data_IF_415482435788
#
_entry.id   IF_415482435788
#
_cell.length_a   1.000
_cell.length_b   1.000
_cell.length_c   1.000
_cell.angle_alpha   90.00
_cell.angle_beta   90.00
_cell.angle_gamma   90.00
#
_symmetry.space_group_name_H-M   'P 1'
#
loop_
_entity.id
_entity.type
_entity.pdbx_description
1 polymer ?
#
# COMPACT_ATOMS: atom_id res chain seq x y z
N UNK A 1 10.68 -2.86 1.66
CA UNK A 1 9.48 -3.75 2.29
C UNK A 1 10.33 -4.59 3.02
N UNK A 2 10.88 -5.33 3.93
CA UNK A 2 11.32 -5.86 4.88
C UNK A 2 11.63 -5.22 6.35
N UNK A 3 12.69 -4.33 5.91
CA UNK A 3 12.90 -3.34 6.79
C UNK A 3 12.08 -2.20 7.24
N UNK A 4 11.06 -1.63 6.45
CA UNK A 4 9.71 -0.90 6.84
C UNK A 4 8.82 -1.69 7.10
N UNK A 5 8.85 -2.90 7.31
CA UNK A 5 7.86 -3.87 8.15
C UNK A 5 8.51 -4.53 9.43
N UNK A 6 9.58 -4.63 9.50
CA UNK A 6 9.93 -4.76 10.85
C UNK A 6 10.14 -3.37 11.87
N UNK A 7 10.73 -2.14 11.02
CA UNK A 7 10.14 -0.53 12.03
C UNK A 7 8.89 -0.37 12.10
N UNK A 8 7.54 -1.18 11.63
CA UNK A 8 6.16 -1.12 11.76
C UNK A 8 6.32 -1.87 13.11
N UNK A 9 6.78 -3.39 12.92
CA UNK A 9 6.83 -4.22 14.26
C UNK A 9 7.56 -3.74 15.36
N UNK A 10 8.24 -2.97 15.35
CA UNK A 10 9.32 -2.58 16.75
C UNK A 10 8.33 -1.60 17.44
N UNK A 11 7.66 -0.53 16.41
CA UNK A 11 7.09 0.40 16.96
C UNK A 11 5.64 0.59 17.69
N UNK A 12 4.83 -0.53 16.61
CA UNK A 12 3.65 -0.93 17.18
C UNK A 12 3.33 -2.37 17.53
N UNK A 13 4.22 -3.01 17.64
CA UNK A 13 4.08 -4.90 18.52
C UNK A 13 3.00 -5.79 17.44
N UNK A 14 2.63 -5.03 16.28
CA UNK A 14 2.04 -5.58 15.33
C UNK A 14 2.44 -5.84 14.29
N UNK A 15 2.61 -7.49 13.50
CA UNK A 15 3.01 -8.15 12.50
C UNK A 15 2.11 -7.18 10.83
N UNK A 16 2.59 -5.90 9.88
CA UNK A 16 2.25 -5.62 9.01
C UNK A 16 2.27 -7.00 7.81
N UNK A 17 1.07 -6.77 7.06
CA UNK A 17 0.78 -7.21 6.12
C UNK A 17 1.97 -7.28 4.70
N UNK A 18 2.77 -7.88 4.53
CA UNK A 18 3.81 -7.11 3.50
C UNK A 18 3.69 -7.60 2.22
N UNK A 19 2.86 -7.04 1.54
CA UNK A 19 2.76 -7.52 -0.38
C UNK A 19 3.52 -6.38 -1.23
N UNK A 20 4.03 -7.54 -2.31
CA UNK A 20 4.97 -6.91 -3.29
C UNK A 20 4.53 -7.24 -4.46
N UNK A 21 4.35 -6.49 -5.49
CA UNK A 21 3.63 -6.51 -6.90
C UNK A 21 4.92 -8.09 -7.47
N UNK A 22 5.76 -8.49 -7.46
CA UNK A 22 6.26 -9.60 -8.14
C UNK A 22 6.14 -10.57 -7.82
N UNK A 23 5.08 -10.90 -6.56
CA UNK A 23 4.52 -11.83 -5.94
C UNK A 23 3.15 -11.76 -6.79
N UNK A 24 3.17 -13.74 -7.23
CA UNK A 24 1.96 -13.73 -7.99
C UNK A 24 0.65 -13.72 -6.80
N UNK A 25 0.63 -13.90 -6.31
CA UNK A 25 -0.15 -13.91 -5.10
C UNK A 25 -0.56 -12.80 -4.33
N UNK A 26 -0.11 -11.36 -4.93
CA UNK A 26 -0.04 -10.39 -4.11
C UNK A 26 -1.92 -9.77 -4.13
N UNK A 27 -2.76 -10.28 -5.32
CA UNK A 27 -4.04 -9.78 -5.61
C UNK A 27 -4.83 -10.58 -3.89
N UNK A 28 -4.44 -11.77 -3.66
CA UNK A 28 -5.16 -12.89 -2.74
C UNK A 28 -4.63 -11.91 -1.40
N UNK A 29 -3.24 -11.76 -1.18
CA UNK A 29 -2.79 -11.81 0.06
C UNK A 29 -3.45 -10.05 0.08
N UNK A 30 -3.63 -9.20 -0.66
CA UNK A 30 -4.47 -7.81 -1.27
C UNK A 30 -5.62 -7.83 -0.35
N UNK A 31 -6.82 -8.61 -0.90
CA UNK A 31 -8.02 -9.71 -0.34
C UNK A 31 -8.29 -10.06 1.03
N UNK A 32 -7.30 -10.60 0.93
CA UNK A 32 -6.64 -11.17 2.41
C UNK A 32 -7.17 -9.90 4.10
N UNK A 33 -5.61 -8.94 3.23
CA UNK A 33 -5.87 -8.54 4.50
C UNK A 33 -7.14 -7.12 4.24
N UNK A 34 -7.80 -6.73 3.29
CA UNK A 34 -9.20 -6.21 3.64
C UNK A 34 -9.79 -7.02 4.25
N UNK A 35 -10.16 -7.99 4.29
CA UNK A 35 -11.26 -9.31 4.86
C UNK A 35 -10.93 -9.29 6.34
N UNK A 36 -9.79 -8.75 6.79
CA UNK A 36 -9.69 -9.41 8.33
C UNK A 36 -9.48 -7.95 9.00
N UNK A 37 -10.31 -7.77 9.82
CA UNK A 37 -10.41 -7.05 10.77
C UNK A 37 -9.55 -6.68 11.68
N UNK A 38 -8.81 -7.57 12.13
CA UNK A 38 -7.71 -7.73 13.38
C UNK A 38 -6.13 -6.85 12.44
N UNK A 39 -6.27 -6.69 11.01
CA UNK A 39 -5.29 -6.25 10.96
C UNK A 39 -5.41 -4.81 10.30
N UNK A 40 -4.19 -3.88 11.06
CA UNK A 40 -4.38 -2.32 11.16
C UNK A 40 -3.38 -1.84 10.02
N UNK A 41 -2.39 -2.57 9.54
CA UNK A 41 -1.59 -2.29 8.53
C UNK A 41 -1.41 -3.35 7.44
N UNK A 42 -1.20 -2.74 6.09
CA UNK A 42 -0.19 -3.36 5.33
C UNK A 42 1.04 -2.33 4.93
N UNK A 43 1.99 -3.13 4.43
CA UNK A 43 3.30 -2.61 3.70
C UNK A 43 3.16 -3.09 2.22
N UNK A 44 2.83 -2.20 1.31
CA UNK A 44 2.66 -2.42 0.07
C UNK A 44 3.94 -1.78 -0.60
N UNK A 45 4.53 -2.96 -1.50
CA UNK A 45 5.84 -1.79 -2.28
C UNK A 45 6.04 -2.52 -3.83
N UNK A 46 6.30 -1.50 -4.10
CA UNK A 46 5.83 -1.82 -6.16
C UNK A 46 4.60 -2.01 -6.65
N UNK A 47 3.71 -2.02 -5.78
CA UNK A 47 2.29 -2.33 -6.32
C UNK A 47 1.19 -1.13 -7.23
N UNK A 48 2.15 -0.47 -7.66
CA UNK A 48 1.80 0.28 -8.32
C UNK A 48 2.41 0.05 -9.70
N UNK A 49 2.19 -1.01 -10.88
CA UNK A 49 2.57 -1.48 -12.40
C UNK A 49 0.88 -1.61 -13.43
N UNK A 50 -0.48 -1.76 -12.25
CA UNK A 50 -1.58 -1.92 -13.13
C UNK A 50 -2.76 -2.28 -12.52
N UNK A 51 -3.56 -1.36 -12.18
CA UNK A 51 -4.87 -1.05 -11.82
C UNK A 51 -5.40 -1.49 -10.39
N UNK A 52 -4.48 -1.15 -9.13
CA UNK A 52 -4.62 -1.47 -7.54
C UNK A 52 -5.33 -0.30 -7.30
N UNK A 53 -6.30 -0.07 -6.85
CA UNK A 53 -6.74 0.84 -5.78
C UNK A 53 -6.95 0.66 -4.39
N UNK A 54 -6.41 1.68 -3.91
CA UNK A 54 -6.02 1.43 -2.12
C UNK A 54 -6.91 2.33 -1.31
N UNK A 55 -8.49 2.42 -1.49
CA UNK A 55 -9.22 3.70 -0.63
C UNK A 55 -8.89 3.78 1.06
N UNK A 56 -8.23 2.88 1.59
CA UNK A 56 -7.94 2.61 2.60
C UNK A 56 -7.10 2.74 3.42
N UNK A 57 -6.07 3.31 2.42
CA UNK A 57 -4.35 3.67 2.47
C UNK A 57 -4.42 4.92 3.53
N UNK A 58 -3.79 5.40 4.76
CA UNK A 58 -3.42 6.59 5.43
C UNK A 58 -1.99 6.92 4.78
N UNK A 59 -0.94 6.01 4.11
CA UNK A 59 -0.14 6.37 3.96
C UNK A 59 0.80 5.88 2.95
N UNK A 60 1.35 6.94 1.74
CA UNK A 60 1.91 6.53 0.97
C UNK A 60 3.58 6.97 1.18
N UNK A 61 4.34 6.22 1.08
CA UNK A 61 5.92 6.05 1.22
C UNK A 61 6.28 5.82 -0.74
N UNK A 62 6.72 6.91 -1.08
CA UNK A 62 7.30 7.10 -2.28
C UNK A 62 9.11 6.79 -2.07
N UNK A 63 9.27 5.72 -2.28
CA UNK A 63 11.08 5.68 -1.90
C UNK A 63 11.72 5.46 -3.32
N UNK A 64 11.46 5.82 -4.71
CA UNK A 64 11.97 5.32 -5.48
C UNK A 64 12.99 6.17 -6.09
N UNK A 65 14.00 6.13 -7.24
CA UNK A 65 15.17 6.74 -7.74
C UNK A 65 14.51 7.34 -9.02
N UNK A 66 12.95 6.82 -9.71
CA UNK A 66 11.90 7.43 -10.53
C UNK A 66 11.40 8.74 -10.22
N UNK A 67 12.01 9.69 -11.04
CA UNK A 67 11.85 11.10 -10.36
C UNK A 67 10.89 11.94 -11.63
N UNK A 68 10.27 11.43 -12.46
CA UNK A 68 9.51 11.92 -13.36
C UNK A 68 7.83 12.01 -12.78
N UNK A 69 7.37 13.89 -12.26
CA UNK A 69 6.52 14.25 -12.21
C UNK A 69 5.16 13.03 -12.45
N UNK A 70 5.00 12.56 -13.39
CA UNK A 70 3.99 11.87 -14.19
C UNK A 70 3.87 10.52 -13.14
N UNK A 71 5.01 9.74 -13.03
CA UNK A 71 5.10 8.45 -11.85
C UNK A 71 4.89 9.26 -10.33
N UNK A 72 4.99 10.07 -9.95
CA UNK A 72 4.69 10.42 -8.41
C UNK A 72 3.10 10.86 -8.83
N UNK A 73 2.36 11.52 -10.03
CA UNK A 73 1.35 11.53 -9.87
C UNK A 73 0.20 10.83 -10.17
N UNK A 74 0.87 9.47 -10.68
CA UNK A 74 0.00 8.17 -10.74
C UNK A 74 0.06 7.38 -9.64
N UNK A 75 0.99 7.70 -8.37
CA UNK A 75 1.55 7.28 -7.19
C UNK A 75 -0.09 7.55 -6.37
N UNK A 76 0.71 9.01 -5.85
CA UNK A 76 -0.37 9.83 -5.03
C UNK A 76 -2.10 9.57 -5.86
N UNK A 77 -2.29 9.32 -6.92
CA UNK A 77 -3.61 8.94 -7.60
C UNK A 77 -4.37 7.69 -6.82
N UNK A 78 -3.40 7.42 -6.12
CA UNK A 78 -3.89 5.15 -6.03
C UNK A 78 -4.31 5.81 -3.97
N UNK A 79 -3.92 6.89 -3.69
CA UNK A 79 -3.90 7.12 -2.15
C UNK A 79 -4.87 7.89 -1.95
N UNK A 80 -4.90 9.53 -2.53
CA UNK A 80 -5.54 10.56 -2.19
C UNK A 80 -7.03 10.23 -3.18
N UNK A 81 -7.70 9.35 -3.72
CA UNK A 81 -8.93 9.73 -3.95
C UNK A 81 -10.12 10.11 -3.09
N UNK A 82 -10.84 10.88 -3.35
CA UNK A 82 -11.44 11.46 -2.70
C UNK A 82 -12.78 10.48 -2.17
N UNK A 83 -13.13 10.31 -0.68
CA UNK A 83 -13.79 9.16 -0.18
C UNK A 83 -15.18 9.40 -0.32
N UNK A 84 -15.79 10.87 -1.28
CA UNK A 84 -17.12 10.93 -1.06
C UNK A 84 -17.27 11.31 -2.82
N UNK A 85 -18.54 10.05 -3.12
CA UNK A 85 -19.71 10.56 -4.49
C UNK A 85 -20.19 11.86 -3.97
N UNK A 86 -20.76 12.04 -3.11
CA UNK A 86 -21.49 12.64 -2.51
C UNK A 86 -20.74 14.49 -2.37
N UNK A 87 -20.16 14.87 -3.14
CA UNK A 87 -20.26 16.53 -2.83
C UNK A 87 -19.81 17.16 -4.76
#
# INVERSE_FOLDING_TARGET
AKEYAEVWRDVTGNEPSVILSEDAASAKKLAAYRDNPDKTCTVCVRLITEGVDVPDAAVLIYSTTASTPLFFAQMVGRVVRARNRRE
#
